data_IF_503214914647
#
_entry.id   IF_503214914647
#
_cell.length_a   1.000
_cell.length_b   1.000
_cell.length_c   1.000
_cell.angle_alpha   90.00
_cell.angle_beta   90.00
_cell.angle_gamma   90.00
#
_symmetry.space_group_name_H-M   'P 1'
#
loop_
_entity.id
_entity.type
_entity.pdbx_description
1 polymer ?
#
# COMPACT_ATOMS: atom_id res chain seq x y z
N UNK A 1 14.31 -20.25 9.77
CA UNK A 1 12.64 -21.35 9.09
C UNK A 1 11.31 -20.90 9.67
N UNK A 2 11.19 -20.53 11.19
CA UNK A 2 9.76 -20.74 12.07
C UNK A 2 9.68 -19.03 11.91
N UNK A 3 10.87 -18.06 11.74
CA UNK A 3 10.52 -16.57 11.44
C UNK A 3 10.08 -16.46 10.14
N UNK A 4 10.53 -16.75 8.80
CA UNK A 4 10.54 -16.78 7.64
C UNK A 4 9.17 -17.48 7.11
N UNK A 5 8.75 -18.57 7.76
CA UNK A 5 7.22 -19.05 7.81
C UNK A 5 6.64 -18.03 8.26
N UNK A 6 5.87 -17.52 9.77
CA UNK A 6 5.91 -16.32 10.16
C UNK A 6 5.46 -15.35 9.47
N UNK A 7 6.99 -14.92 8.83
CA UNK A 7 6.65 -13.28 7.98
C UNK A 7 5.82 -13.67 7.18
N UNK A 8 6.13 -14.71 6.16
CA UNK A 8 5.17 -15.18 4.67
C UNK A 8 4.12 -14.95 5.05
N UNK A 9 3.35 -15.84 6.64
CA UNK A 9 2.11 -16.02 6.70
C UNK A 9 1.26 -14.54 6.82
N UNK A 10 1.97 -13.51 7.46
CA UNK A 10 1.78 -12.44 8.31
C UNK A 10 1.19 -11.22 6.81
N UNK A 11 2.75 -11.30 6.28
CA UNK A 11 3.20 -10.52 5.12
C UNK A 11 1.80 -11.00 3.71
N UNK A 12 1.55 -12.33 3.49
CA UNK A 12 0.74 -12.73 2.32
C UNK A 12 -0.51 -12.88 2.78
N UNK A 13 -1.14 -12.50 3.86
CA UNK A 13 -2.39 -12.25 4.20
C UNK A 13 -3.37 -11.57 3.44
N UNK A 14 -4.17 -12.42 2.45
CA UNK A 14 -5.40 -11.62 1.64
C UNK A 14 -5.64 -10.77 2.73
N UNK A 15 -5.92 -9.09 1.86
CA UNK A 15 -6.42 -8.49 1.90
C UNK A 15 -8.14 -7.93 1.34
N UNK A 16 -9.18 -8.17 1.58
CA UNK A 16 -10.27 -7.73 1.11
C UNK A 16 -10.35 -6.43 0.83
N UNK A 17 -9.78 -5.34 0.90
CA UNK A 17 -9.98 -3.81 0.86
C UNK A 17 -8.58 -3.42 -0.41
N UNK A 18 -8.04 -4.68 -1.08
CA UNK A 18 -6.61 -4.56 -1.84
C UNK A 18 -6.94 -5.68 -2.32
N UNK A 19 -8.11 -6.17 -3.22
CA UNK A 19 -9.05 -6.79 -4.11
C UNK A 19 -8.41 -8.00 -3.95
N UNK A 20 -7.96 -8.58 -1.95
CA UNK A 20 -7.11 -10.02 -1.97
C UNK A 20 -5.87 -10.03 -2.40
N UNK A 21 -5.29 -8.98 -2.39
CA UNK A 21 -3.63 -8.73 -2.49
C UNK A 21 -3.47 -8.75 -0.85
N UNK A 22 -1.88 -9.05 -1.07
CA UNK A 22 -1.28 -9.09 -0.18
C UNK A 22 -0.95 -8.39 1.22
N UNK A 23 -1.68 -7.98 2.12
CA UNK A 23 -1.93 -6.83 3.13
C UNK A 23 -0.62 -6.54 3.31
N UNK A 24 0.50 -7.37 3.49
CA UNK A 24 2.13 -6.71 3.19
C UNK A 24 2.51 -5.52 2.55
N UNK A 25 1.65 -5.56 1.66
CA UNK A 25 2.11 -4.30 0.45
C UNK A 25 1.43 -2.79 0.94
N UNK A 26 -0.02 -2.74 2.07
CA UNK A 26 -0.63 -1.85 2.23
C UNK A 26 0.78 -1.19 4.01
N UNK A 27 0.93 -1.92 4.46
CA UNK A 27 1.64 -2.28 5.26
C UNK A 27 2.97 -1.48 4.80
N UNK A 28 3.64 -2.38 3.93
CA UNK A 28 5.26 -1.41 3.42
C UNK A 28 5.06 -0.06 2.78
N UNK A 29 3.76 0.24 2.12
CA UNK A 29 3.55 1.40 1.55
C UNK A 29 3.09 2.34 3.04
N UNK A 30 2.66 2.19 4.38
CA UNK A 30 2.76 3.17 5.08
C UNK A 30 3.97 2.94 5.92
N UNK A 31 4.80 2.15 5.91
CA UNK A 31 6.26 1.99 6.69
C UNK A 31 7.02 2.80 5.82
N UNK A 32 6.93 3.12 4.36
CA UNK A 32 7.57 3.78 3.85
C UNK A 32 7.03 5.32 3.71
N UNK A 33 6.33 5.58 4.27
CA UNK A 33 5.78 7.36 4.14
C UNK A 33 4.92 7.13 2.66
N UNK A 34 4.56 6.06 1.73
CA UNK A 34 4.32 6.38 0.61
C UNK A 34 2.32 6.61 0.82
N UNK A 35 1.95 6.63 1.58
CA UNK A 35 0.42 6.66 1.61
C UNK A 35 0.32 8.02 2.10
N UNK A 36 1.22 9.19 2.45
CA UNK A 36 0.67 10.68 2.87
C UNK A 36 0.26 10.93 1.61
N UNK A 37 -1.13 10.90 1.23
CA UNK A 37 -2.28 11.78 0.77
C UNK A 37 -2.35 13.54 1.99
N UNK A 38 -2.68 14.15 1.52
CA UNK A 38 -3.28 15.53 2.67
C UNK A 38 -4.03 15.19 3.28
N UNK A 39 -3.69 15.08 4.97
CA UNK A 39 -4.46 14.34 5.64
C UNK A 39 -3.73 15.64 6.74
N UNK A 40 -3.50 16.47 6.61
CA UNK A 40 -2.73 17.51 7.71
C UNK A 40 -4.28 17.80 7.88
N UNK A 41 -4.57 17.55 9.08
CA UNK A 41 -6.35 18.32 9.73
C UNK A 41 -6.34 19.56 9.99
N UNK A 42 -6.51 20.89 9.74
CA UNK A 42 -6.89 22.12 9.80
C UNK A 42 -6.47 22.75 9.00
N UNK A 43 -6.63 23.54 8.03
CA UNK A 43 -6.81 24.38 6.94
C UNK A 43 -7.81 24.88 6.11
N UNK A 44 -8.59 25.70 6.38
CA UNK A 44 -9.76 26.36 5.19
C UNK A 44 -9.03 27.13 4.30
N UNK A 45 -9.26 26.41 3.38
CA UNK A 45 -9.65 26.69 1.67
C UNK A 45 -8.94 25.80 1.17
N UNK A 46 -9.74 25.27 -0.06
CA UNK A 46 -9.49 24.10 -1.07
C UNK A 46 -8.47 24.50 -1.94
N UNK A 47 -8.25 23.10 -1.65
CA UNK A 47 -6.63 22.73 -2.18
C UNK A 47 -7.31 22.37 -3.82
N UNK A 48 -6.57 23.00 -4.75
CA UNK A 48 -6.21 22.52 -5.71
C UNK A 48 -5.17 21.34 -5.83
N UNK A 49 -6.65 20.30 -7.07
CA UNK A 49 -5.46 18.68 -6.91
C UNK A 49 -5.75 18.03 -5.73
N UNK A 50 -6.64 17.11 -5.65
CA UNK A 50 -6.61 15.91 -4.82
C UNK A 50 -5.72 15.04 -5.44
N UNK A 51 -4.55 13.88 -4.38
CA UNK A 51 -3.55 13.25 -4.91
C UNK A 51 -4.42 12.35 -5.67
N UNK A 52 -3.88 11.91 -6.61
CA UNK A 52 -4.07 10.37 -7.40
C UNK A 52 -4.35 9.43 -6.77
N UNK A 53 -5.47 8.66 -6.23
CA UNK A 53 -5.46 7.83 -5.36
C UNK A 53 -4.30 6.41 -5.71
N UNK A 54 -3.91 5.61 -4.89
CA UNK A 54 -3.19 4.41 -5.03
C UNK A 54 -3.77 3.33 -6.02
N UNK A 55 -3.03 2.99 -7.11
CA UNK A 55 -3.25 1.86 -7.52
C UNK A 55 -2.46 0.79 -7.23
N UNK A 56 -3.76 -0.67 -7.85
CA UNK A 56 -2.90 -1.66 -7.08
C UNK A 56 -2.83 -2.09 -8.61
N UNK A 57 -1.45 -3.18 -8.98
CA UNK A 57 -1.40 -3.62 -10.25
C UNK A 57 -1.39 -4.80 -9.75
N UNK A 58 -1.64 -6.18 -10.42
CA UNK A 58 -1.05 -7.39 -10.28
C UNK A 58 -0.96 -8.23 -12.05
N UNK A 59 0.47 -8.69 -11.65
CA UNK A 59 1.22 -9.72 -12.44
C UNK A 59 1.31 -10.96 -12.27
N UNK A 60 0.84 -12.17 -12.11
CA UNK A 60 1.00 -13.29 -11.23
C UNK A 60 2.25 -13.55 -11.70
N UNK A 61 3.30 -14.12 -10.33
CA UNK A 61 2.51 -13.76 -8.76
C UNK A 61 2.96 -12.92 -8.66
N UNK A 62 3.41 -11.43 -8.87
CA UNK A 62 3.52 -10.49 -8.72
C UNK A 62 2.43 -9.30 -8.12
N UNK A 63 2.83 -8.43 -7.08
CA UNK A 63 1.62 -7.49 -7.47
C UNK A 63 2.12 -5.97 -7.08
N UNK A 64 1.99 -5.51 -7.27
CA UNK A 64 2.26 -3.67 -7.34
C UNK A 64 1.40 -2.69 -6.67
N UNK A 65 1.39 -2.42 -5.40
CA UNK A 65 1.12 -0.66 -4.79
C UNK A 65 1.85 0.31 -5.59
N UNK A 66 1.16 1.01 -6.38
CA UNK A 66 1.72 2.70 -6.71
C UNK A 66 0.81 3.71 -6.36
N UNK A 67 1.60 4.78 -5.68
CA UNK A 67 1.36 5.92 -4.97
C UNK A 67 2.05 7.10 -6.07
N UNK A 68 1.50 8.30 -5.43
CA UNK A 68 1.94 9.32 -6.19
C UNK A 68 3.76 9.44 -5.63
N UNK A 69 4.03 8.89 -4.41
CA UNK A 69 5.56 9.26 -3.08
C UNK A 69 6.13 7.79 -4.32
N UNK A 70 5.38 6.85 -4.74
CA UNK A 70 6.66 5.73 -4.91
C UNK A 70 5.52 4.52 -5.07
N UNK A 71 6.35 2.97 -4.82
CA UNK A 71 5.48 1.86 -4.92
C UNK A 71 6.32 0.78 -4.40
N UNK A 72 5.06 -0.94 -3.79
CA UNK A 72 5.72 -1.34 -2.98
C UNK A 72 5.59 -2.73 -4.17
N UNK A 73 6.05 -3.73 -4.25
CA UNK A 73 6.18 -4.94 -4.75
C UNK A 73 6.44 -6.07 -4.02
N UNK A 74 5.48 -7.29 -3.84
CA UNK A 74 5.56 -8.29 -3.30
C UNK A 74 4.66 -9.18 -4.46
N UNK A 75 5.69 -10.66 -4.01
CA UNK A 75 4.98 -11.92 -4.09
C UNK A 75 4.87 -12.38 -3.45
#
# INVERSE_FOLDING_TARGET
LAVDELRRRVWTRPAPDLAGGPAGLAFGAHALGLLTGPSDTSSSGTPAGAPAPPTLYRASPWWRLSTPAGHVIAR
#
